data_IF_463397809523
#
_entry.id   IF_463397809523
#
_cell.length_a   1.000
_cell.length_b   1.000
_cell.length_c   1.000
_cell.angle_alpha   90.00
_cell.angle_beta   90.00
_cell.angle_gamma   90.00
#
_symmetry.space_group_name_H-M   'P 1'
#
loop_
_entity.id
_entity.type
_entity.pdbx_description
1 polymer ?
#
# COMPACT_ATOMS: atom_id res chain seq x y z
N UNK A 1 -3.46 -26.28 -8.88
CA UNK A 1 -3.35 -25.79 -7.69
C UNK A 1 -4.00 -24.09 -9.08
N UNK A 2 -4.95 -24.23 -9.34
CA UNK A 2 -5.56 -23.19 -9.87
C UNK A 2 -7.03 -22.83 -9.94
N UNK A 3 -7.87 -23.59 -9.35
CA UNK A 3 -9.47 -23.42 -8.52
C UNK A 3 -9.79 -22.33 -7.87
N UNK A 4 -8.97 -22.03 -6.85
CA UNK A 4 -9.20 -20.83 -5.68
C UNK A 4 -9.37 -19.95 -6.80
N UNK A 5 -8.65 -19.31 -7.46
CA UNK A 5 -8.56 -18.29 -8.26
C UNK A 5 -9.93 -17.75 -9.11
N UNK A 6 -10.30 -18.73 -9.72
CA UNK A 6 -11.40 -18.39 -10.68
C UNK A 6 -12.41 -18.20 -10.20
N UNK A 7 -12.95 -18.64 -8.94
CA UNK A 7 -13.72 -18.83 -7.75
C UNK A 7 -13.38 -17.72 -6.90
N UNK A 8 -12.58 -17.19 -6.23
CA UNK A 8 -12.39 -16.04 -5.83
C UNK A 8 -12.65 -14.42 -6.77
N UNK A 9 -12.26 -14.37 -8.55
CA UNK A 9 -13.02 -13.28 -8.70
C UNK A 9 -13.88 -13.20 -9.22
N UNK A 10 -14.84 -14.21 -8.99
CA UNK A 10 -16.30 -14.52 -9.49
C UNK A 10 -17.15 -13.60 -8.23
N UNK A 11 -16.59 -13.99 -7.17
CA UNK A 11 -17.48 -13.52 -5.65
C UNK A 11 -17.73 -12.31 -5.81
N UNK A 12 -19.06 -11.82 -5.98
CA UNK A 12 -19.26 -10.67 -5.69
C UNK A 12 -19.25 -10.04 -4.22
N UNK A 13 -18.44 -9.81 -3.87
CA UNK A 13 -17.96 -9.14 -2.75
C UNK A 13 -17.47 -7.24 -3.10
N UNK A 14 -18.08 -6.37 -2.08
CA UNK A 14 -17.69 -5.30 -2.12
C UNK A 14 -15.98 -5.04 -1.32
N UNK A 15 -15.27 -5.85 -1.60
CA UNK A 15 -13.90 -6.35 -1.57
C UNK A 15 -13.45 -6.56 -2.78
N UNK A 16 -12.09 -6.29 -3.39
CA UNK A 16 -11.11 -6.86 -3.79
C UNK A 16 -11.06 -8.29 -3.80
N UNK A 17 -11.45 -9.04 -4.56
CA UNK A 17 -11.25 -11.03 -3.93
C UNK A 17 -10.08 -11.59 -3.85
N UNK A 18 -9.04 -10.78 -3.77
CA UNK A 18 -7.90 -10.64 -3.59
C UNK A 18 -7.62 -10.02 -2.29
N UNK A 19 -8.20 -9.41 -1.35
CA UNK A 19 -7.92 -8.67 -0.44
C UNK A 19 -7.78 -9.54 0.81
N UNK A 20 -8.93 -10.53 0.96
CA UNK A 20 -8.21 -11.66 2.23
C UNK A 20 -6.96 -12.61 2.60
N UNK A 21 -6.65 -12.53 0.98
CA UNK A 21 -5.62 -13.51 1.28
C UNK A 21 -3.84 -12.88 0.51
N UNK A 22 -2.78 -13.07 1.16
CA UNK A 22 -1.79 -12.62 -0.26
C UNK A 22 -1.80 -14.06 -1.13
N UNK A 23 -2.00 -13.55 -2.38
CA UNK A 23 -2.11 -14.33 -3.23
C UNK A 23 -0.12 -15.00 -3.36
N UNK A 24 -0.17 -16.22 -3.52
CA UNK A 24 1.06 -17.20 -4.06
C UNK A 24 1.00 -17.21 -5.33
N UNK A 25 1.93 -17.02 -6.28
CA UNK A 25 1.97 -17.54 -7.54
C UNK A 25 3.13 -19.02 -7.88
N UNK A 26 3.41 -19.85 -8.37
CA UNK A 26 4.19 -20.70 -8.58
C UNK A 26 4.11 -21.77 -9.78
N UNK A 27 5.55 -21.87 -10.00
CA UNK A 27 6.13 -22.30 -11.37
C UNK A 27 6.73 -21.89 -12.21
N UNK A 28 7.03 -22.46 -13.41
CA UNK A 28 8.05 -21.79 -14.58
C UNK A 28 7.25 -20.83 -15.02
N UNK A 29 5.79 -20.74 -14.99
CA UNK A 29 4.90 -19.42 -16.04
C UNK A 29 4.47 -18.48 -15.03
N UNK A 30 4.94 -18.63 -13.49
CA UNK A 30 4.54 -17.47 -12.72
C UNK A 30 5.65 -15.97 -12.99
N UNK A 31 6.57 -16.23 -13.50
CA UNK A 31 7.59 -15.48 -13.84
C UNK A 31 7.00 -14.05 -14.65
N UNK A 32 6.06 -14.74 -15.66
CA UNK A 32 5.79 -13.93 -16.87
C UNK A 32 4.19 -13.93 -16.69
N UNK A 33 3.44 -14.06 -15.44
CA UNK A 33 2.49 -13.58 -15.08
C UNK A 33 1.96 -11.95 -15.34
N UNK A 34 1.27 -11.53 -16.26
CA UNK A 34 0.82 -9.65 -16.11
C UNK A 34 -0.93 -10.66 -15.91
N UNK A 35 -1.66 -9.42 -14.64
CA UNK A 35 -2.79 -8.61 -14.48
C UNK A 35 -3.32 -7.69 -15.19
N UNK A 36 -4.29 -7.57 -15.81
CA UNK A 36 -4.61 -6.45 -15.98
C UNK A 36 -5.10 -5.79 -14.50
N UNK A 37 -5.17 -4.24 -14.50
CA UNK A 37 -5.74 -3.79 -13.56
C UNK A 37 -7.12 -3.49 -13.63
N UNK A 38 -8.19 -3.78 -13.04
CA UNK A 38 -9.59 -3.49 -13.09
C UNK A 38 -9.28 -2.09 -13.31
N UNK A 39 -10.52 -2.03 -14.62
CA UNK A 39 -10.41 -0.29 -15.26
C UNK A 39 -10.89 0.85 -14.35
N UNK A 40 -12.13 0.79 -13.43
CA UNK A 40 -12.71 1.21 -12.68
C UNK A 40 -12.46 1.25 -11.06
N UNK A 41 -12.26 1.70 -10.38
CA UNK A 41 -12.23 1.42 -8.85
C UNK A 41 -13.31 1.09 -8.74
N UNK A 42 -13.31 0.02 -7.78
CA UNK A 42 -14.44 -0.47 -7.06
C UNK A 42 -14.99 0.70 -6.12
N UNK A 43 -15.91 0.95 -5.58
CA UNK A 43 -16.31 1.55 -4.58
C UNK A 43 -15.59 1.89 -3.40
N UNK A 44 -14.55 1.41 -3.42
CA UNK A 44 -13.82 1.77 -2.59
C UNK A 44 -13.20 3.19 -1.95
N UNK A 45 -14.03 3.45 -1.08
CA UNK A 45 -14.22 4.58 0.30
C UNK A 45 -12.25 4.76 1.04
N UNK A 46 -11.83 5.44 0.28
CA UNK A 46 -10.46 5.89 0.57
C UNK A 46 -10.85 6.25 2.02
N UNK A 47 -9.93 5.72 2.97
CA UNK A 47 -10.20 6.81 4.30
C UNK A 47 -10.21 8.18 3.89
N UNK A 48 -10.84 8.76 4.22
CA UNK A 48 -10.38 10.53 4.35
C UNK A 48 -9.87 11.08 5.62
N UNK A 49 -9.12 9.96 5.34
CA UNK A 49 -7.95 10.76 7.01
C UNK A 49 -6.53 11.19 5.92
N UNK A 50 -6.55 12.56 6.37
CA UNK A 50 -5.14 13.03 6.24
C UNK A 50 -3.89 12.52 6.75
N UNK A 51 -2.47 13.13 6.34
CA UNK A 51 -1.67 12.33 6.64
C UNK A 51 -1.56 11.91 7.90
N UNK A 52 -2.40 12.97 9.18
CA UNK A 52 -2.20 12.61 10.52
C UNK A 52 -2.79 11.56 11.03
N UNK A 53 -3.56 10.56 10.72
CA UNK A 53 -4.11 9.60 10.95
C UNK A 53 -3.48 8.45 10.48
N UNK A 54 -2.21 7.44 11.36
CA UNK A 54 -1.30 6.29 10.75
C UNK A 54 -0.20 6.42 10.16
N UNK A 55 0.13 7.75 9.90
CA UNK A 55 1.22 8.38 9.53
C UNK A 55 2.62 8.31 10.88
N UNK A 56 3.35 8.66 10.63
CA UNK A 56 4.39 8.79 11.58
C UNK A 56 4.40 10.39 11.12
N UNK A 57 5.01 11.23 12.22
CA UNK A 57 5.11 12.87 11.76
C UNK A 57 6.03 13.06 10.60
N UNK A 58 5.67 14.46 10.18
CA UNK A 58 6.75 14.63 9.09
C UNK A 58 7.92 14.96 9.49
N UNK A 59 9.19 14.56 8.65
CA UNK A 59 10.48 14.64 9.08
C UNK A 59 10.90 16.36 9.16
N UNK A 60 11.50 16.53 10.44
CA UNK A 60 11.75 17.86 10.81
C UNK A 60 12.68 18.35 9.63
N UNK A 61 13.37 18.03 9.73
CA UNK A 61 14.34 17.95 8.31
C UNK A 61 14.59 16.72 7.45
N UNK A 62 15.49 16.80 6.24
CA UNK A 62 15.95 16.02 5.43
C UNK A 62 17.03 16.44 4.28
N UNK A 63 17.65 16.26 4.53
CA UNK A 63 19.12 16.73 3.75
C UNK A 63 19.87 15.97 2.78
N UNK A 64 20.09 16.35 1.70
CA UNK A 64 21.23 15.39 0.81
C UNK A 64 20.22 14.39 0.31
N UNK A 65 18.92 14.35 0.33
CA UNK A 65 18.20 13.49 -0.60
C UNK A 65 17.72 13.86 -1.69
N UNK A 66 17.86 15.24 -2.33
CA UNK A 66 17.11 15.80 -3.31
C UNK A 66 17.08 14.40 -5.03
N UNK A 67 18.41 14.05 -5.10
CA UNK A 67 18.03 13.09 -6.54
C UNK A 67 17.52 11.76 -5.89
N UNK A 68 17.21 10.98 -4.89
CA UNK A 68 16.32 10.22 -4.53
C UNK A 68 14.87 10.43 -4.85
N UNK A 69 14.45 11.98 -4.08
CA UNK A 69 13.39 12.21 -3.57
C UNK A 69 12.63 12.42 -5.29
N UNK A 70 13.84 12.99 -6.40
CA UNK A 70 13.44 13.33 -7.43
C UNK A 70 12.97 11.90 -8.58
N UNK A 71 13.93 11.24 -8.43
CA UNK A 71 13.52 10.05 -9.17
C UNK A 71 12.23 9.16 -8.99
N UNK A 72 11.85 9.17 -7.42
CA UNK A 72 11.02 8.67 -6.65
C UNK A 72 9.55 9.83 -7.22
N UNK A 73 9.76 10.61 -7.01
CA UNK A 73 8.46 11.58 -7.83
C UNK A 73 8.07 10.90 -9.22
N UNK A 74 9.18 11.43 -10.22
CA UNK A 74 9.29 11.05 -11.39
C UNK A 74 8.50 9.71 -11.82
N UNK A 75 9.15 8.23 -10.81
CA UNK A 75 8.91 6.96 -10.98
C UNK A 75 7.67 7.26 -10.62
N UNK A 76 6.71 7.89 -9.65
CA UNK A 76 5.08 8.09 -9.44
C UNK A 76 4.38 8.77 -9.97
N UNK A 77 4.99 9.29 -11.05
CA UNK A 77 3.93 9.83 -12.18
C UNK A 77 2.88 9.49 -12.92
N UNK A 78 1.54 9.97 -13.11
CA UNK A 78 0.78 9.22 -13.49
C UNK A 78 0.81 8.64 -14.47
N UNK A 79 1.73 8.93 -15.67
CA UNK A 79 2.22 8.70 -16.77
C UNK A 79 3.72 7.90 -16.99
N UNK A 80 4.17 7.54 -15.93
CA UNK A 80 5.56 6.56 -15.75
C UNK A 80 5.56 5.66 -16.04
N UNK A 81 4.42 4.98 -16.10
CA UNK A 81 4.17 3.51 -16.79
C UNK A 81 4.85 3.07 -15.16
N UNK A 82 5.57 3.23 -14.21
CA UNK A 82 6.09 2.75 -12.87
C UNK A 82 5.23 2.46 -11.87
N UNK A 83 4.60 1.33 -11.11
CA UNK A 83 3.94 1.39 -9.90
C UNK A 83 4.04 1.29 -8.54
N UNK A 84 5.61 1.54 -8.62
CA UNK A 84 6.42 1.74 -7.10
C UNK A 84 7.61 2.06 -7.17
N UNK A 85 8.04 2.19 -5.78
CA UNK A 85 9.53 2.91 -5.80
C UNK A 85 10.15 1.87 -3.95
N UNK A 86 11.31 1.19 -4.54
CA UNK A 86 11.70 0.82 -3.62
C UNK A 86 12.94 1.52 -2.83
N UNK A 87 13.12 2.23 -1.67
CA UNK A 87 14.09 2.87 -0.93
C UNK A 87 15.24 1.75 -0.17
N UNK A 88 16.05 1.24 -0.78
CA UNK A 88 17.34 0.31 -0.03
C UNK A 88 18.40 0.23 0.48
N UNK A 89 19.07 0.26 1.11
CA UNK A 89 20.44 0.44 1.63
C UNK A 89 20.37 0.73 3.37
N UNK A 90 21.01 0.94 4.08
CA UNK A 90 22.47 0.50 5.18
C UNK A 90 20.72 1.23 6.41
N UNK A 91 20.86 0.45 7.28
CA UNK A 91 19.60 1.19 8.78
C UNK A 91 20.12 2.69 8.99
N UNK A 92 19.25 3.46 9.14
CA UNK A 92 19.50 4.79 9.43
C UNK A 92 19.96 5.83 8.29
N UNK A 93 19.79 5.46 6.86
CA UNK A 93 20.11 6.22 5.89
C UNK A 93 18.87 6.90 5.75
N UNK A 94 18.04 7.19 6.26
CA UNK A 94 16.47 7.74 5.74
C UNK A 94 15.60 7.26 4.95
N UNK A 95 15.70 6.11 4.57
CA UNK A 95 14.35 5.48 3.60
C UNK A 95 13.43 5.80 3.99
N UNK A 96 13.01 5.46 5.26
CA UNK A 96 11.63 5.76 6.48
C UNK A 96 11.48 7.11 5.84
N UNK A 97 12.47 8.24 6.10
CA UNK A 97 12.67 9.49 6.03
C UNK A 97 11.98 9.97 4.44
N UNK A 98 12.61 9.61 3.32
CA UNK A 98 12.13 9.91 2.25
C UNK A 98 10.66 9.34 1.59
N UNK A 99 10.27 7.88 1.95
CA UNK A 99 9.17 7.92 2.42
C UNK A 99 8.22 8.64 2.08
N UNK A 100 8.09 8.73 3.77
CA UNK A 100 7.03 10.18 4.31
C UNK A 100 7.25 11.58 3.87
N UNK A 101 8.64 12.14 3.56
CA UNK A 101 8.56 12.96 2.53
C UNK A 101 7.98 13.14 1.13
N UNK A 102 7.96 11.87 0.61
CA UNK A 102 7.13 11.68 -0.89
C UNK A 102 5.41 11.42 -0.75
N UNK A 103 4.76 11.16 0.85
CA UNK A 103 3.43 11.09 1.51
C UNK A 103 3.27 12.70 1.60
N UNK A 104 3.89 13.14 2.68
CA UNK A 104 3.53 14.80 2.76
C UNK A 104 3.90 15.63 1.97
N UNK A 105 4.34 15.37 0.18
CA UNK A 105 4.56 16.22 -0.61
C UNK A 105 3.58 16.20 -1.32
N UNK A 106 2.83 14.83 -1.50
CA UNK A 106 1.72 14.68 -2.10
C UNK A 106 0.42 14.43 -1.68
N UNK A 107 0.01 14.89 -0.29
CA UNK A 107 -1.10 14.67 0.55
C UNK A 107 -2.09 15.03 -0.73
N UNK A 108 -2.41 15.96 -1.18
CA UNK A 108 -3.68 16.26 -1.71
C UNK A 108 -4.02 16.05 -3.30
N UNK A 109 -2.83 15.90 -3.86
CA UNK A 109 -3.23 16.17 -5.92
C UNK A 109 -2.62 14.89 -6.64
N UNK A 110 -1.91 13.67 -5.85
CA UNK A 110 -1.10 12.85 -6.66
C UNK A 110 -2.00 11.31 -7.00
N UNK A 111 -2.01 11.02 -5.47
CA UNK A 111 -2.96 9.89 -5.09
C UNK A 111 -4.19 9.94 -4.64
N UNK A 112 -5.22 8.97 -4.80
CA UNK A 112 -6.64 9.09 -4.70
C UNK A 112 -6.48 9.21 -2.96
N UNK A 113 -5.50 8.47 -2.34
CA UNK A 113 -5.58 8.04 -1.34
C UNK A 113 -4.43 7.21 -0.86
N UNK A 114 -3.80 7.71 0.59
CA UNK A 114 -2.09 6.68 1.06
C UNK A 114 -2.57 6.44 2.05
N UNK A 115 -1.70 5.35 2.32
CA UNK A 115 -1.94 4.32 3.53
C UNK A 115 0.19 4.17 3.89
N UNK A 116 -0.29 4.21 5.46
CA UNK A 116 1.12 3.54 6.10
C UNK A 116 0.71 2.47 6.72
N UNK A 117 1.95 1.77 6.36
CA UNK A 117 2.17 0.17 6.56
C UNK A 117 3.49 0.06 7.22
N UNK A 118 3.68 -0.78 7.94
CA UNK A 118 4.81 -1.40 9.05
C UNK A 118 4.29 -2.45 9.26
N UNK A 119 5.49 -3.41 8.75
CA UNK A 119 5.33 -5.07 8.54
C UNK A 119 5.23 -5.41 10.13
N UNK A 120 4.70 -6.51 10.67
CA UNK A 120 4.75 -7.16 12.22
C UNK A 120 6.40 -7.19 12.30
N UNK A 121 7.03 -7.12 13.44
CA UNK A 121 8.32 -7.58 13.70
C UNK A 121 8.30 -9.30 13.72
N UNK A 122 9.38 -9.90 13.10
CA UNK A 122 9.88 -11.34 12.75
C UNK A 122 9.53 -11.98 13.79
N UNK A 123 8.65 -12.81 14.52
CA UNK A 123 7.73 -13.93 15.04
C UNK A 123 6.70 -13.91 15.44
N UNK A 124 6.03 -12.36 14.97
CA UNK A 124 4.84 -12.15 15.72
C UNK A 124 3.77 -12.90 14.70
N UNK A 125 3.88 -14.06 13.78
CA UNK A 125 3.08 -14.61 13.27
C UNK A 125 1.86 -14.98 14.20
N UNK A 126 2.29 -15.61 14.91
CA UNK A 126 1.72 -16.31 15.67
C UNK A 126 0.24 -15.43 16.50
N UNK A 127 0.15 -14.28 16.86
CA UNK A 127 -0.70 -13.43 17.79
C UNK A 127 -1.26 -12.18 16.84
N UNK A 128 -2.48 -12.83 15.68
CA UNK A 128 -3.08 -11.89 15.57
C UNK A 128 -3.59 -11.35 16.42
N UNK A 129 -3.19 -9.41 16.01
CA UNK A 129 -3.46 -8.71 17.14
C UNK A 129 -5.08 -8.35 17.20
N UNK A 130 -6.04 -8.71 17.74
CA UNK A 130 -7.29 -8.22 18.01
C UNK A 130 -7.56 -6.52 17.16
N UNK A 131 -6.71 -5.77 17.41
CA UNK A 131 -6.89 -4.27 16.94
C UNK A 131 -7.10 -4.38 15.52
N UNK A 132 -6.49 -5.39 14.12
CA UNK A 132 -6.65 -5.05 12.96
C UNK A 132 -7.89 -5.23 12.48
N UNK A 133 -8.80 -5.91 13.15
CA UNK A 133 -10.43 -5.57 12.78
C UNK A 133 -10.64 -4.33 12.99
N UNK A 134 -10.63 -3.58 14.03
CA UNK A 134 -11.13 -2.86 14.30
C UNK A 134 -10.54 -1.23 13.74
N UNK A 135 -9.37 -1.21 13.38
CA UNK A 135 -8.53 -0.03 12.91
C UNK A 135 -8.54 0.02 11.49
N UNK A 136 -8.89 -1.36 10.24
CA UNK A 136 -9.61 -1.40 9.23
C UNK A 136 -10.74 -0.69 9.23
N UNK A 137 -11.81 -1.85 10.40
CA UNK A 137 -12.96 -1.16 10.19
C UNK A 137 -13.90 0.16 10.29
N UNK A 138 -12.79 0.69 11.40
CA UNK A 138 -13.19 2.33 11.50
C UNK A 138 -12.46 3.00 10.14
N UNK A 139 -11.52 2.69 9.24
CA UNK A 139 -10.89 3.17 8.84
C UNK A 139 -12.08 3.34 7.38
N UNK A 140 -12.33 2.22 7.14
CA UNK A 140 -13.55 1.52 5.79
C UNK A 140 -15.01 1.95 6.18
N UNK A 141 -15.39 2.59 7.37
CA UNK A 141 -16.55 2.97 7.81
C UNK A 141 -17.35 1.84 7.88
N UNK A 142 -16.62 0.70 8.72
CA UNK A 142 -17.69 -0.02 9.09
C UNK A 142 -18.06 -0.54 10.41
N UNK A 143 -18.52 0.49 11.28
CA UNK A 143 -19.39 0.67 12.53
C UNK A 143 -20.73 1.13 11.85
N UNK A 144 -22.00 -0.29 11.78
CA UNK A 144 -23.31 -0.03 12.03
C UNK A 144 -23.53 -0.67 13.52
N UNK A 145 -24.39 0.54 14.06
CA UNK A 145 -24.65 -0.34 15.12
C UNK A 145 -25.85 -1.82 15.14
#
# INVERSE_FOLDING_TARGET
>A
MQLALGDALDADSARPPLSPATPLLFGPRAAGLALNPPRQPFGFALPQTGLGIGFPEEPPRLVGRVQPLLRASQALAPASGMRGVLFYGMPGAGKTACALELAYRHERERFQGQVWYHAPEEGADGQRPRIWRTQIGRALGMERE
#
